data_IF_085278712092
#
_entry.id   IF_085278712092
#
_cell.length_a   1.000
_cell.length_b   1.000
_cell.length_c   1.000
_cell.angle_alpha   90.00
_cell.angle_beta   90.00
_cell.angle_gamma   90.00
#
_symmetry.space_group_name_H-M   'P 1'
#
loop_
_entity.id
_entity.type
_entity.pdbx_description
1 polymer ?
#
# COMPACT_ATOMS: atom_id res chain seq x y z
N UNK A 1 -5.10 -13.77 13.44
CA UNK A 1 -5.10 -13.17 12.35
C UNK A 1 -3.59 -13.70 11.29
N UNK A 2 -4.07 -14.56 11.03
CA UNK A 2 -3.12 -15.21 10.10
C UNK A 2 -2.93 -14.68 8.85
N UNK A 3 -1.35 -13.17 8.73
CA UNK A 3 -1.24 -13.17 7.80
C UNK A 3 -0.78 -13.71 6.77
N UNK A 4 -1.27 -14.07 5.50
CA UNK A 4 -0.98 -14.85 4.35
C UNK A 4 0.00 -13.94 3.70
N UNK A 5 1.07 -14.08 3.74
CA UNK A 5 2.15 -13.28 2.85
C UNK A 5 1.84 -14.22 1.55
N UNK A 6 2.45 -13.43 0.29
CA UNK A 6 2.48 -13.93 -1.04
C UNK A 6 3.76 -14.68 -1.21
N UNK A 7 3.78 -16.29 -0.60
CA UNK A 7 4.73 -17.35 -0.53
C UNK A 7 5.23 -17.81 -2.01
N UNK A 8 4.58 -16.90 -2.97
CA UNK A 8 4.62 -17.42 -4.46
C UNK A 8 5.67 -16.66 -4.92
N UNK A 9 7.05 -15.23 -4.68
CA UNK A 9 7.26 -14.52 -5.31
C UNK A 9 8.78 -15.69 -4.61
N UNK A 10 9.37 -15.53 -5.30
CA UNK A 10 10.90 -16.16 -5.51
C UNK A 10 11.55 -15.31 -4.62
N UNK A 11 12.95 -15.57 -3.65
CA UNK A 11 13.60 -14.47 -2.63
C UNK A 11 14.15 -14.48 -3.74
N UNK A 12 14.35 -14.42 -4.82
CA UNK A 12 15.68 -13.44 -5.88
C UNK A 12 14.91 -12.85 -6.41
N UNK A 13 13.61 -13.11 -6.80
CA UNK A 13 12.45 -11.81 -7.23
C UNK A 13 12.37 -10.66 -6.08
N UNK A 14 12.11 -11.13 -4.94
CA UNK A 14 12.45 -10.10 -3.67
C UNK A 14 13.76 -9.35 -3.74
N UNK A 15 14.96 -10.21 -3.28
CA UNK A 15 16.16 -9.49 -3.53
C UNK A 15 16.21 -8.48 -4.55
N UNK A 16 16.17 -8.78 -5.57
CA UNK A 16 16.37 -7.62 -6.98
C UNK A 16 15.54 -6.54 -6.84
N UNK A 17 14.14 -6.78 -6.38
CA UNK A 17 13.38 -5.49 -6.04
C UNK A 17 14.09 -4.81 -5.62
N UNK A 18 14.27 -5.49 -4.18
CA UNK A 18 15.06 -4.41 -3.01
C UNK A 18 16.30 -3.64 -3.30
N UNK A 19 16.93 -4.56 -4.00
CA UNK A 19 18.18 -3.63 -4.72
C UNK A 19 17.55 -2.13 -5.45
N UNK A 20 17.05 -2.82 -6.32
CA UNK A 20 16.37 -1.60 -7.56
C UNK A 20 15.98 -0.50 -6.91
N UNK A 21 15.06 -0.91 -5.84
CA UNK A 21 14.38 0.16 -4.47
C UNK A 21 15.60 1.25 -4.28
N UNK A 22 16.37 0.58 -3.90
CA UNK A 22 17.50 1.12 -3.17
C UNK A 22 18.47 1.89 -3.82
N UNK A 23 18.96 1.26 -4.84
CA UNK A 23 19.81 1.77 -6.17
C UNK A 23 18.89 3.20 -6.98
N UNK A 24 18.19 3.32 -7.18
CA UNK A 24 17.18 4.00 -7.51
C UNK A 24 17.13 4.92 -6.83
N UNK A 25 17.19 6.42 -8.17
CA UNK A 25 17.39 7.54 -7.86
C UNK A 25 15.79 8.83 -6.88
N UNK A 26 14.89 7.84 -7.10
CA UNK A 26 13.32 8.45 -6.80
C UNK A 26 13.37 8.23 -5.14
N UNK A 27 14.05 8.74 -4.63
CA UNK A 27 13.80 9.58 -3.46
C UNK A 27 12.30 9.25 -2.35
N UNK A 28 11.06 9.66 -3.33
CA UNK A 28 10.37 9.58 -2.65
C UNK A 28 9.08 8.29 -2.41
N UNK A 29 9.60 7.57 -2.75
CA UNK A 29 8.77 5.97 -2.47
C UNK A 29 9.54 5.27 -0.99
N UNK A 30 10.78 6.51 -1.18
CA UNK A 30 12.16 5.88 0.19
C UNK A 30 11.50 6.68 1.57
N UNK A 31 11.16 8.07 1.01
CA UNK A 31 10.21 8.80 2.21
C UNK A 31 9.38 8.19 2.83
N UNK A 32 8.39 7.76 1.81
CA UNK A 32 7.01 7.14 2.09
C UNK A 32 6.91 6.15 2.90
N UNK A 33 8.23 5.21 3.10
CA UNK A 33 7.98 4.31 3.68
C UNK A 33 8.91 4.38 5.13
N UNK A 34 9.88 5.64 5.01
CA UNK A 34 10.13 5.78 6.15
C UNK A 34 9.91 6.54 7.20
N UNK A 35 8.85 7.20 6.97
CA UNK A 35 8.13 8.70 7.57
C UNK A 35 6.88 7.58 8.40
N UNK A 36 6.29 6.37 7.12
CA UNK A 36 5.34 5.55 7.88
C UNK A 36 6.25 4.66 9.30
N UNK A 37 7.54 4.53 9.26
CA UNK A 37 8.46 3.66 9.90
C UNK A 37 8.57 4.56 11.00
N UNK A 38 8.56 5.81 10.96
CA UNK A 38 8.95 6.87 11.82
C UNK A 38 7.52 7.10 12.92
N UNK A 39 6.63 7.48 12.26
CA UNK A 39 5.04 7.33 12.64
C UNK A 39 4.30 5.63 13.53
N UNK A 40 4.97 5.01 12.82
CA UNK A 40 4.72 4.09 13.54
C UNK A 40 5.57 3.68 15.45
N UNK A 41 6.77 4.18 14.86
CA UNK A 41 7.27 4.40 16.38
C UNK A 41 6.66 5.37 17.61
N UNK A 42 5.88 5.93 16.78
CA UNK A 42 5.56 6.88 18.02
C UNK A 42 4.20 6.50 18.33
N UNK A 43 3.49 5.96 17.71
CA UNK A 43 1.96 5.17 17.84
C UNK A 43 1.65 3.99 18.18
N UNK A 44 2.63 3.02 18.35
CA UNK A 44 2.72 1.77 18.34
C UNK A 44 2.37 1.41 19.77
N UNK A 45 2.92 2.15 20.85
CA UNK A 45 2.29 1.60 22.28
C UNK A 45 0.97 2.04 22.26
N UNK A 46 0.54 3.11 22.00
CA UNK A 46 -1.20 3.55 21.91
C UNK A 46 -2.08 2.61 21.65
N UNK A 47 -3.09 2.74 22.22
CA UNK A 47 -4.00 1.65 22.16
C UNK A 47 -4.80 2.71 20.78
N UNK A 48 -5.48 1.48 20.13
CA UNK A 48 -6.61 1.99 18.99
C UNK A 48 -5.25 1.26 17.69
N UNK A 49 -6.06 1.32 16.56
CA UNK A 49 -6.27 0.87 15.54
C UNK A 49 -5.31 1.81 14.40
N UNK A 50 -4.98 1.61 13.36
CA UNK A 50 -4.28 1.87 12.12
C UNK A 50 -5.32 1.94 11.12
N UNK A 51 -5.63 4.06 10.91
CA UNK A 51 -6.51 3.96 9.39
C UNK A 51 -5.71 4.49 8.68
N UNK A 52 -5.39 3.74 7.02
CA UNK A 52 -5.00 4.29 5.90
C UNK A 52 -6.14 4.96 5.20
N UNK A 53 -6.66 5.88 4.91
CA UNK A 53 -7.54 6.86 3.53
C UNK A 53 -6.24 6.64 2.45
N UNK A 54 -6.97 6.13 1.39
CA UNK A 54 -6.71 6.17 0.20
C UNK A 54 -5.06 4.42 0.09
N UNK A 55 -5.91 3.36 -0.15
CA UNK A 55 -5.24 2.12 0.14
C UNK A 55 -4.55 1.96 -1.25
N UNK A 56 -5.13 2.35 -2.29
CA UNK A 56 -4.18 1.85 -3.81
C UNK A 56 -4.11 1.02 -3.95
N UNK A 57 -2.89 0.26 -4.39
CA UNK A 57 -2.62 -1.32 -3.95
C UNK A 57 -2.35 -2.18 -3.13
N UNK A 58 -2.69 -1.44 -1.96
CA UNK A 58 -2.26 -2.08 -0.37
C UNK A 58 -1.42 -1.91 0.28
N UNK A 59 0.12 -1.73 -0.50
CA UNK A 59 1.49 -1.62 0.05
C UNK A 59 1.53 -0.76 0.99
N UNK A 60 1.13 0.46 0.95
CA UNK A 60 0.52 1.29 2.41
C UNK A 60 0.18 0.02 3.62
N UNK A 61 -0.80 -0.12 3.55
CA UNK A 61 -1.20 -1.41 4.31
C UNK A 61 -0.29 -2.30 5.09
N UNK A 62 -0.06 -3.19 4.22
CA UNK A 62 0.81 -4.03 4.12
C UNK A 62 2.62 -3.98 4.94
N UNK A 63 2.95 -2.21 4.90
CA UNK A 63 3.88 -1.82 5.53
C UNK A 63 3.76 -1.83 6.60
N UNK A 64 2.30 -1.53 7.36
CA UNK A 64 2.09 -1.26 8.91
C UNK A 64 1.52 -2.79 9.25
N UNK A 65 1.07 -3.58 8.35
CA UNK A 65 1.09 -4.47 9.37
C UNK A 65 2.36 -5.90 9.35
N UNK A 66 3.58 -5.60 8.53
CA UNK A 66 4.85 -5.75 8.50
C UNK A 66 5.08 -5.10 9.86
N UNK A 67 5.18 -4.05 9.97
CA UNK A 67 5.96 -3.58 10.91
C UNK A 67 4.83 -3.59 12.43
N UNK A 68 3.98 -4.30 12.88
CA UNK A 68 2.76 -4.51 13.87
C UNK A 68 3.90 -5.87 14.03
N UNK A 69 3.68 -6.81 12.97
CA UNK A 69 4.17 -8.04 13.72
C UNK A 69 5.68 -8.17 13.94
N UNK A 70 6.47 -7.57 12.58
CA UNK A 70 8.01 -7.36 13.62
C UNK A 70 8.10 -7.00 14.74
N UNK A 71 7.31 -5.90 15.23
CA UNK A 71 7.68 -5.22 16.77
C UNK A 71 6.29 -5.67 17.96
N UNK A 72 5.32 -6.30 17.32
CA UNK A 72 4.41 -5.88 18.65
C UNK A 72 3.39 -7.78 17.54
N UNK A 73 4.59 -8.83 17.45
CA UNK A 73 3.76 -9.68 16.99
C UNK A 73 2.63 -10.41 18.03
N UNK A 74 2.10 -9.80 19.22
CA UNK A 74 0.88 -10.68 19.70
C UNK A 74 -0.25 -9.24 19.57
N UNK A 75 0.13 -8.24 19.36
CA UNK A 75 -0.73 -6.93 18.76
C UNK A 75 -1.96 -7.45 18.20
N UNK A 76 -3.36 -6.69 19.30
CA UNK A 76 -4.65 -7.09 18.45
C UNK A 76 -4.84 -5.87 17.42
N UNK A 77 -4.17 -5.00 17.44
CA UNK A 77 -4.14 -3.61 16.98
C UNK A 77 -4.35 -4.20 15.02
N UNK A 78 -5.42 -3.35 14.67
CA UNK A 78 -5.81 -3.83 13.01
C UNK A 78 -5.40 -2.35 12.28
N UNK A 79 -5.67 -2.97 11.05
CA UNK A 79 -4.85 -1.97 10.30
C UNK A 79 -6.47 -2.09 9.32
N UNK A 80 -6.82 -0.59 9.15
CA UNK A 80 -8.16 -0.48 7.99
C UNK A 80 -7.87 0.23 7.08
N UNK A 81 -8.01 0.12 6.13
CA UNK A 81 -8.10 0.66 4.77
C UNK A 81 -9.59 1.39 4.20
N UNK A 82 -9.51 2.55 3.74
CA UNK A 82 -10.90 3.63 3.14
C UNK A 82 -10.41 3.90 2.09
N UNK A 83 -10.73 3.33 0.90
CA UNK A 83 -10.82 3.98 -0.38
C UNK A 83 -11.72 3.59 -1.47
N UNK A 84 -12.32 3.91 -2.53
CA UNK A 84 -13.39 4.18 -3.10
C UNK A 84 -13.18 2.52 -3.68
N UNK A 85 -12.33 1.68 -4.11
CA UNK A 85 -12.52 0.42 -4.45
C UNK A 85 -12.96 0.19 -5.37
N UNK A 86 -13.33 1.28 -6.43
CA UNK A 86 -14.11 1.42 -7.62
C UNK A 86 -13.32 1.69 -8.94
N UNK A 87 -13.13 0.95 -9.54
CA UNK A 87 -11.85 1.71 -11.01
C UNK A 87 -12.88 2.52 -11.80
N UNK A 88 -14.49 2.37 -11.61
CA UNK A 88 -14.82 3.68 -12.49
C UNK A 88 -14.92 4.47 -11.61
N UNK A 89 -14.28 4.87 -10.68
CA UNK A 89 -14.76 6.33 -9.95
C UNK A 89 -14.17 7.31 -10.39
N UNK A 90 -13.47 7.23 -11.59
CA UNK A 90 -12.59 8.36 -12.38
C UNK A 90 -13.83 8.94 -13.26
N UNK A 91 -14.70 7.97 -13.52
CA UNK A 91 -15.85 8.94 -14.70
C UNK A 91 -16.91 9.97 -13.31
N UNK A 92 -16.82 9.37 -12.28
CA UNK A 92 -17.59 10.45 -11.57
C UNK A 92 -16.93 11.66 -10.85
N UNK A 93 -15.79 12.00 -10.94
CA UNK A 93 -14.98 13.08 -10.80
C UNK A 93 -15.46 14.18 -11.57
N UNK A 94 -16.13 15.28 -10.89
CA UNK A 94 -16.90 16.17 -11.27
C UNK A 94 -15.75 17.27 -12.51
N UNK A 95 -14.80 17.51 -11.45
CA UNK A 95 -13.68 18.44 -11.98
C UNK A 95 -12.95 17.72 -13.23
N UNK A 96 -13.32 17.94 -14.30
CA UNK A 96 -11.77 17.90 -15.08
C UNK A 96 -10.31 17.84 -15.18
N UNK A 97 -10.11 18.43 -14.51
CA UNK A 97 -8.57 18.48 -13.71
C UNK A 97 -8.11 17.26 -13.17
N UNK A 98 -9.47 17.05 -12.22
CA UNK A 98 -9.23 15.98 -11.10
C UNK A 98 -9.04 14.66 -11.98
N UNK A 99 -9.82 14.64 -13.20
CA UNK A 99 -10.59 13.27 -13.82
C UNK A 99 -8.67 13.17 -14.39
N UNK A 100 -8.12 14.18 -15.52
CA UNK A 100 -7.02 14.36 -16.04
C UNK A 100 -6.04 13.69 -15.47
N UNK A 101 -5.87 14.27 -13.84
CA UNK A 101 -4.82 14.07 -13.14
C UNK A 101 -5.03 12.48 -12.57
N UNK A 102 -5.86 12.44 -12.63
CA UNK A 102 -6.06 10.72 -12.07
C UNK A 102 -5.67 9.68 -13.23
N UNK A 103 -6.14 10.05 -14.62
CA UNK A 103 -6.09 9.32 -15.74
C UNK A 103 -4.34 9.39 -15.88
N UNK A 104 -3.84 10.08 -15.61
CA UNK A 104 -2.43 10.19 -15.86
C UNK A 104 -1.48 9.56 -14.70
N UNK A 105 -2.25 9.17 -13.53
CA UNK A 105 -1.72 8.75 -12.21
C UNK A 105 -2.08 6.94 -12.79
N UNK A 106 -3.30 6.89 -13.37
CA UNK A 106 -3.18 5.52 -13.74
C UNK A 106 -2.47 4.71 -14.81
N UNK A 107 -2.03 5.87 -16.24
CA UNK A 107 -1.79 5.84 -17.24
C UNK A 107 0.14 5.23 -17.11
N UNK A 108 0.55 5.59 -15.77
CA UNK A 108 2.08 5.87 -15.46
C UNK A 108 2.17 4.56 -15.23
N UNK A 109 1.49 3.74 -14.36
CA UNK A 109 1.77 2.47 -14.09
C UNK A 109 1.19 1.57 -14.82
N UNK A 110 2.31 1.19 -15.94
CA UNK A 110 2.03 0.58 -17.22
C UNK A 110 2.10 -1.28 -17.05
N UNK A 111 1.92 -1.39 -15.76
CA UNK A 111 1.89 -2.52 -15.18
C UNK A 111 0.10 -2.81 -14.37
N UNK A 112 -0.20 -1.84 -14.54
CA UNK A 112 -1.75 -1.27 -12.92
C UNK A 112 -2.84 -2.01 -14.23
N UNK A 113 -3.33 -2.80 -13.91
CA UNK A 113 -4.91 -3.39 -14.68
C UNK A 113 -5.98 -2.81 -13.31
N UNK A 114 -6.91 -1.67 -13.44
CA UNK A 114 -7.59 -1.44 -12.37
C UNK A 114 -8.76 -1.97 -12.39
N UNK A 115 -8.98 -2.56 -12.92
CA UNK A 115 -9.95 -3.36 -12.60
C UNK A 115 -9.62 -4.79 -11.59
N UNK A 116 -8.70 -5.24 -12.17
CA UNK A 116 -7.76 -6.14 -11.11
C UNK A 116 -7.13 -6.00 -9.42
N UNK A 117 -6.54 -4.92 -9.83
CA UNK A 117 -5.18 -4.45 -8.91
C UNK A 117 -6.12 -3.57 -7.74
N UNK A 118 -7.03 -2.85 -8.05
CA UNK A 118 -7.71 -2.11 -7.10
C UNK A 118 -9.33 -2.75 -6.73
N UNK A 119 -9.40 -3.82 -6.78
CA UNK A 119 -10.78 -4.23 -6.54
C UNK A 119 -10.40 -4.77 -4.78
N UNK A 120 -11.14 -4.73 -4.16
CA UNK A 120 -11.32 -5.72 -2.82
C UNK A 120 -10.56 -7.00 -2.79
N UNK A 121 -11.24 -7.50 -3.45
CA UNK A 121 -10.56 -8.92 -3.95
C UNK A 121 -9.25 -9.25 -4.23
N UNK A 122 -8.33 -8.04 -4.62
CA UNK A 122 -7.55 -7.98 -5.63
C UNK A 122 -6.11 -7.56 -4.34
N UNK A 123 -6.64 -6.37 -3.32
CA UNK A 123 -5.85 -6.63 -2.00
C UNK A 123 -5.75 -7.47 -1.01
N UNK A 124 -7.17 -8.04 -0.49
CA UNK A 124 -7.80 -8.72 0.50
C UNK A 124 -6.30 -10.28 -0.21
N UNK A 125 -6.07 -10.64 -1.30
CA UNK A 125 -5.50 -11.63 -1.44
C UNK A 125 -3.60 -11.32 -1.40
N UNK A 126 -3.12 -9.98 -1.04
CA UNK A 126 -1.79 -9.78 -0.91
C UNK A 126 -1.38 -10.30 0.12
#
# INVERSE_FOLDING_TARGET
MSISWNENTSSQKIFDSYNDFLLSADRKVFFKLAMRYNLFNHVKDLHGDIVECGVFKGAGMMAWLKMIDMHQPHSIKKVVGFDFFDPTFTDNLQNNIDRENMKHVFNRDQTLNVNKDLSIEAIEKK
#
